data_IF_570920073385
#
_entry.id   IF_570920073385
#
_cell.length_a   1.000
_cell.length_b   1.000
_cell.length_c   1.000
_cell.angle_alpha   90.00
_cell.angle_beta   90.00
_cell.angle_gamma   90.00
#
_symmetry.space_group_name_H-M   'P 1'
#
loop_
_entity.id
_entity.type
_entity.pdbx_description
1 polymer ?
#
# COMPACT_ATOMS: atom_id res chain seq x y z
N UNK A 1 -9.60 -23.46 -20.59
CA UNK A 1 -8.23 -23.81 -21.25
C UNK A 1 -8.69 -25.05 -21.77
N UNK A 2 -7.25 -25.53 -22.64
CA UNK A 2 -6.62 -27.02 -22.53
C UNK A 2 -6.36 -27.82 -21.66
N UNK A 3 -6.10 -28.96 -21.79
CA UNK A 3 -5.86 -29.55 -20.60
C UNK A 3 -4.16 -29.41 -20.29
N UNK A 4 -3.79 -29.45 -21.26
CA UNK A 4 -1.99 -28.95 -21.45
C UNK A 4 -1.66 -27.84 -20.66
N UNK A 5 -2.44 -27.05 -20.69
CA UNK A 5 -2.44 -25.73 -19.88
C UNK A 5 -2.89 -25.62 -18.50
N UNK A 6 -3.90 -26.35 -18.37
CA UNK A 6 -3.97 -26.62 -16.61
C UNK A 6 -3.08 -27.33 -16.54
N UNK A 7 -2.46 -28.19 -16.82
CA UNK A 7 -0.99 -29.29 -16.58
C UNK A 7 0.09 -28.78 -16.14
N UNK A 8 0.60 -27.61 -17.30
CA UNK A 8 1.17 -26.98 -16.92
C UNK A 8 1.13 -25.66 -15.59
N UNK A 9 0.41 -25.40 -15.29
CA UNK A 9 0.08 -24.11 -14.48
C UNK A 9 -0.45 -24.74 -12.94
N UNK A 10 -0.46 -26.50 -12.95
CA UNK A 10 -0.65 -26.97 -11.72
C UNK A 10 0.95 -27.53 -11.66
N UNK A 11 1.77 -27.72 -12.34
CA UNK A 11 3.33 -27.98 -12.38
C UNK A 11 3.44 -27.05 -11.82
N UNK A 12 3.19 -25.58 -11.95
CA UNK A 12 3.99 -24.62 -11.93
C UNK A 12 3.64 -23.81 -10.59
N UNK A 13 2.53 -24.21 -9.92
CA UNK A 13 2.55 -24.52 -8.78
C UNK A 13 2.88 -25.28 -7.96
N UNK A 14 3.11 -26.20 -8.04
CA UNK A 14 4.34 -27.30 -7.38
C UNK A 14 5.55 -26.98 -7.34
N UNK A 15 5.86 -26.49 -8.11
CA UNK A 15 7.69 -25.72 -8.28
C UNK A 15 7.55 -24.40 -7.37
N UNK A 16 6.77 -23.45 -7.82
CA UNK A 16 7.19 -22.38 -6.79
C UNK A 16 7.02 -22.44 -5.47
N UNK A 17 5.65 -24.05 -5.32
CA UNK A 17 5.77 -23.85 -3.41
C UNK A 17 7.24 -24.82 -3.22
N UNK A 18 7.81 -25.59 -4.06
CA UNK A 18 9.03 -26.46 -3.85
C UNK A 18 10.11 -25.66 -3.77
N UNK A 19 10.17 -24.55 -4.36
CA UNK A 19 11.81 -23.47 -4.81
C UNK A 19 11.77 -22.47 -5.34
N UNK A 20 10.52 -21.90 -4.72
CA UNK A 20 10.12 -20.18 -5.02
C UNK A 20 9.64 -20.31 -6.30
N UNK A 21 9.30 -19.05 -7.10
CA UNK A 21 9.18 -18.38 -7.61
C UNK A 21 10.33 -17.92 -8.60
N UNK A 22 11.78 -17.81 -7.82
CA UNK A 22 13.17 -17.43 -8.90
C UNK A 22 13.46 -18.88 -9.22
N UNK A 23 13.57 -19.84 -8.96
CA UNK A 23 13.96 -20.92 -8.92
C UNK A 23 13.10 -22.18 -10.03
N UNK A 24 11.86 -21.38 -10.52
CA UNK A 24 11.25 -22.18 -11.23
C UNK A 24 11.25 -22.07 -12.29
N UNK A 25 11.48 -22.78 -13.20
CA UNK A 25 12.07 -22.81 -14.62
C UNK A 25 11.29 -23.73 -15.40
N UNK A 26 10.71 -23.09 -16.89
CA UNK A 26 9.96 -24.09 -17.98
C UNK A 26 10.42 -25.41 -18.43
N UNK A 27 11.76 -26.07 -17.79
CA UNK A 27 12.43 -26.90 -17.66
C UNK A 27 11.93 -27.86 -16.75
N UNK A 28 11.33 -27.57 -15.46
CA UNK A 28 11.15 -28.16 -14.14
C UNK A 28 9.48 -28.29 -14.46
N UNK A 29 9.21 -27.14 -15.07
CA UNK A 29 7.84 -27.08 -15.27
C UNK A 29 6.88 -28.05 -16.07
N UNK A 30 8.08 -27.68 -17.52
CA UNK A 30 7.50 -28.90 -18.38
C UNK A 30 7.87 -30.53 -18.20
N UNK A 31 8.99 -31.06 -17.72
CA UNK A 31 8.96 -32.35 -16.74
C UNK A 31 7.84 -32.77 -15.58
N UNK A 32 7.39 -31.56 -14.88
CA UNK A 32 6.30 -31.95 -13.50
C UNK A 32 4.58 -32.10 -14.43
N UNK A 33 4.56 -31.32 -15.57
CA UNK A 33 3.98 -31.38 -16.58
C UNK A 33 3.31 -32.35 -17.38
N UNK A 34 4.57 -33.93 -17.48
CA UNK A 34 4.64 -34.42 -18.73
C UNK A 34 4.25 -33.73 -19.99
N UNK A 35 4.51 -32.91 -20.40
CA UNK A 35 5.00 -32.17 -21.62
C UNK A 35 6.35 -31.58 -22.12
N UNK A 36 6.21 -31.82 -23.64
CA UNK A 36 7.51 -31.18 -24.27
C UNK A 36 7.79 -29.44 -23.73
N UNK A 37 9.10 -29.47 -24.12
CA UNK A 37 9.33 -27.50 -24.00
C UNK A 37 8.51 -27.07 -25.24
N UNK A 38 8.38 -27.52 -26.45
CA UNK A 38 7.75 -27.15 -27.44
C UNK A 38 6.33 -26.95 -27.05
N UNK A 39 5.44 -27.80 -26.19
CA UNK A 39 4.34 -27.92 -26.06
C UNK A 39 3.98 -26.50 -25.17
N UNK A 40 4.80 -26.46 -23.86
CA UNK A 40 5.23 -25.20 -22.90
C UNK A 40 5.04 -23.79 -23.92
N UNK A 41 5.91 -23.61 -24.84
CA UNK A 41 6.27 -22.50 -25.67
C UNK A 41 5.36 -22.29 -26.43
N UNK A 42 4.58 -23.51 -27.40
CA UNK A 42 3.50 -23.38 -27.66
C UNK A 42 1.87 -22.58 -26.91
N UNK A 43 1.66 -23.26 -25.26
CA UNK A 43 0.93 -22.96 -24.73
C UNK A 43 0.93 -20.88 -24.20
N UNK A 44 1.92 -21.35 -23.99
CA UNK A 44 2.23 -19.78 -22.98
C UNK A 44 3.98 -19.61 -23.78
N UNK A 45 3.67 -18.75 -24.40
CA UNK A 45 5.03 -17.77 -26.39
C UNK A 45 6.18 -17.72 -25.03
N UNK A 46 5.61 -16.34 -24.33
CA UNK A 46 6.58 -15.56 -23.35
C UNK A 46 7.29 -16.48 -22.20
N UNK A 47 7.30 -17.93 -22.59
CA UNK A 47 7.58 -19.30 -21.58
C UNK A 47 7.37 -18.79 -19.82
N UNK A 48 8.59 -19.17 -19.19
CA UNK A 48 8.76 -18.20 -17.35
C UNK A 48 7.73 -17.62 -17.30
N UNK A 49 7.85 -15.94 -17.57
CA UNK A 49 6.52 -15.31 -17.39
C UNK A 49 5.37 -15.54 -17.07
N UNK A 50 5.13 -15.73 -18.83
CA UNK A 50 3.59 -16.16 -19.14
C UNK A 50 2.83 -16.78 -18.56
N UNK A 51 3.71 -18.49 -17.48
CA UNK A 51 3.43 -18.74 -17.25
C UNK A 51 3.28 -19.13 -15.50
N UNK A 52 3.72 -18.08 -15.49
CA UNK A 52 3.67 -17.70 -13.77
C UNK A 52 2.65 -16.72 -13.57
N UNK A 53 2.53 -15.50 -14.93
CA UNK A 53 1.37 -14.88 -15.02
C UNK A 53 -0.14 -15.22 -14.88
N UNK A 54 -0.23 -16.74 -15.74
CA UNK A 54 -1.07 -17.52 -16.06
C UNK A 54 -1.26 -18.26 -14.84
N UNK A 55 -0.24 -18.74 -13.60
CA UNK A 55 -0.72 -19.44 -12.69
C UNK A 55 -1.18 -18.20 -11.77
N UNK A 56 -0.62 -17.21 -11.77
CA UNK A 56 -1.43 -16.62 -10.10
C UNK A 56 -2.62 -15.34 -10.84
N UNK A 57 -2.94 -15.43 -12.13
CA UNK A 57 -4.32 -14.84 -12.62
C UNK A 57 -5.43 -16.49 -12.30
N UNK A 58 -5.18 -17.42 -12.26
CA UNK A 58 -5.96 -18.34 -11.95
C UNK A 58 -5.87 -18.64 -10.34
N UNK A 59 -4.65 -18.43 -9.66
CA UNK A 59 -4.87 -18.37 -8.28
C UNK A 59 -6.45 -17.26 -7.51
N UNK A 60 -6.03 -15.84 -8.23
CA UNK A 60 -7.03 -14.78 -8.49
C UNK A 60 -8.38 -15.36 -8.47
N UNK A 61 -8.44 -15.59 -9.51
CA UNK A 61 -9.64 -16.47 -9.97
C UNK A 61 -10.62 -17.03 -9.13
N UNK A 62 -9.64 -18.26 -8.82
CA UNK A 62 -10.09 -19.34 -7.64
C UNK A 62 -10.56 -18.50 -6.20
N UNK A 63 -9.64 -17.89 -5.85
CA UNK A 63 -9.56 -17.44 -4.96
C UNK A 63 -11.14 -16.35 -4.78
N UNK A 64 -11.43 -15.42 -5.96
CA UNK A 64 -12.46 -14.58 -5.68
C UNK A 64 -13.73 -15.54 -5.87
N UNK A 65 -13.51 -16.83 -6.85
CA UNK A 65 -14.76 -17.36 -7.03
C UNK A 65 -15.17 -18.17 -5.31
N UNK A 66 -14.71 -18.62 -4.62
CA UNK A 66 -14.40 -19.22 -3.21
C UNK A 66 -15.23 -17.79 -2.05
N UNK A 67 -14.25 -16.52 -2.51
CA UNK A 67 -14.89 -15.87 -1.59
C UNK A 67 -16.46 -15.54 -2.05
N UNK A 68 -16.37 -15.11 -3.32
CA UNK A 68 -18.26 -14.75 -3.66
C UNK A 68 -19.27 -15.98 -3.14
N UNK A 69 -18.79 -17.32 -3.48
CA UNK A 69 -19.36 -18.70 -2.76
C UNK A 69 -20.00 -17.84 -1.06
N UNK A 70 -18.94 -17.66 -0.69
CA UNK A 70 -18.77 -17.40 0.88
C UNK A 70 -19.95 -16.39 1.86
N UNK A 71 -19.52 -15.12 0.59
CA UNK A 71 -20.23 -14.55 0.64
C UNK A 71 -21.64 -13.92 -0.03
N UNK A 72 -21.81 -14.67 -0.76
CA UNK A 72 -23.17 -14.11 -1.47
C UNK A 72 -24.69 -14.09 -1.04
N UNK A 73 -24.83 -14.75 -0.08
CA UNK A 73 -26.29 -14.84 0.20
C UNK A 73 -26.63 -13.80 1.80
N UNK A 74 -24.88 -13.07 1.90
CA UNK A 74 -25.33 -11.98 2.62
C UNK A 74 -25.70 -10.73 1.89
N UNK A 75 -26.61 -9.72 2.76
CA UNK A 75 -27.72 -8.96 1.73
C UNK A 75 -27.17 -7.30 2.50
N UNK A 76 -26.20 -7.51 3.39
CA UNK A 76 -26.08 -5.89 4.41
C UNK A 76 -24.32 -6.10 3.95
N UNK A 77 -23.75 -4.53 3.41
CA UNK A 77 -22.74 -4.50 3.29
C UNK A 77 -21.64 -4.63 4.56
N UNK A 78 -21.96 -4.47 5.85
CA UNK A 78 -21.51 -4.72 7.07
C UNK A 78 -21.30 -6.17 7.23
N UNK A 79 -22.30 -6.98 7.33
CA UNK A 79 -21.94 -8.49 6.66
C UNK A 79 -20.68 -8.94 6.14
N UNK A 80 -21.04 -8.62 4.77
CA UNK A 80 -20.42 -8.71 3.29
C UNK A 80 -18.73 -8.41 3.86
N UNK A 81 -18.53 -7.39 4.32
CA UNK A 81 -17.20 -6.57 4.66
C UNK A 81 -16.32 -7.39 6.05
N UNK A 82 -17.29 -7.96 6.82
CA UNK A 82 -16.88 -8.68 7.82
C UNK A 82 -16.55 -9.91 7.88
N UNK A 83 -17.57 -10.28 7.19
CA UNK A 83 -16.97 -11.85 6.57
C UNK A 83 -16.24 -12.56 5.07
N UNK A 84 -16.27 -10.98 4.51
CA UNK A 84 -14.89 -10.99 3.46
C UNK A 84 -13.89 -10.96 3.94
N UNK A 85 -13.32 -10.17 5.11
CA UNK A 85 -12.54 -9.61 5.23
C UNK A 85 -11.59 -10.88 6.42
N UNK A 86 -12.79 -11.17 7.20
CA UNK A 86 -12.25 -12.54 7.60
C UNK A 86 -11.95 -13.68 6.63
N UNK A 87 -12.68 -14.31 5.96
CA UNK A 87 -12.65 -15.40 5.21
C UNK A 87 -11.15 -15.44 4.51
N UNK A 88 -11.17 -13.88 3.55
CA UNK A 88 -10.02 -13.22 2.73
C UNK A 88 -8.64 -13.42 4.02
N UNK A 89 -8.51 -13.06 4.73
CA UNK A 89 -7.27 -13.11 5.48
C UNK A 89 -6.84 -14.33 5.99
N UNK A 90 -7.91 -15.08 6.01
CA UNK A 90 -7.64 -16.76 6.48
C UNK A 90 -7.06 -17.60 5.57
N UNK A 91 -7.57 -17.29 4.15
CA UNK A 91 -6.98 -17.78 3.63
C UNK A 91 -5.82 -17.02 2.78
N UNK A 92 -4.95 -15.98 2.92
CA UNK A 92 -4.03 -15.58 2.46
C UNK A 92 -3.05 -16.33 3.51
N UNK A 93 -3.12 -16.21 4.64
CA UNK A 93 -2.31 -16.85 5.75
C UNK A 93 -2.04 -18.75 5.26
N UNK A 94 -3.07 -18.65 4.96
CA UNK A 94 -3.70 -20.73 4.49
C UNK A 94 -2.56 -20.64 3.20
N UNK A 95 -2.29 -19.75 2.26
CA UNK A 95 -1.92 -20.49 0.77
C UNK A 95 -0.56 -20.56 1.10
N UNK A 96 0.16 -21.63 0.16
CA UNK A 96 0.88 -22.36 0.51
C UNK A 96 2.01 -21.02 -0.70
N UNK A 97 1.15 -20.71 -1.76
CA UNK A 97 2.37 -19.67 -2.57
C UNK A 97 2.19 -18.52 -2.19
N UNK A 98 1.27 -17.48 -1.74
CA UNK A 98 1.16 -16.43 -1.26
C UNK A 98 1.77 -16.03 -0.05
N UNK A 99 2.64 -17.44 0.73
CA UNK A 99 3.82 -17.37 1.73
C UNK A 99 4.98 -17.50 0.82
N UNK A 100 5.24 -18.23 -0.10
CA UNK A 100 6.56 -17.95 -0.76
C UNK A 100 7.11 -16.72 -1.18
N UNK A 101 5.18 -15.94 -2.38
CA UNK A 101 5.36 -14.99 -2.32
C UNK A 101 6.01 -13.61 -1.20
N UNK A 102 5.53 -13.72 0.29
CA UNK A 102 5.45 -13.10 1.14
C UNK A 102 7.05 -13.53 1.92
N UNK A 103 8.01 -14.41 1.95
CA UNK A 103 8.94 -14.47 1.63
C UNK A 103 10.53 -13.98 0.87
N UNK A 104 10.00 -14.39 -0.38
CA UNK A 104 10.96 -13.99 -1.48
C UNK A 104 10.98 -12.91 -1.56
N UNK A 105 11.92 -11.70 -1.63
CA UNK A 105 12.34 -10.99 -2.30
C UNK A 105 12.50 -11.14 -3.88
N UNK A 106 11.64 -10.82 -4.48
CA UNK A 106 11.35 -11.33 -6.25
C UNK A 106 10.97 -9.82 -7.18
N UNK A 107 11.97 -9.71 -7.57
CA UNK A 107 11.81 -8.37 -8.88
C UNK A 107 10.97 -9.13 -9.84
N UNK A 108 11.03 -10.50 -9.91
CA UNK A 108 10.41 -11.43 -11.04
C UNK A 108 9.02 -11.05 -11.03
N UNK A 109 7.84 -10.89 -10.08
CA UNK A 109 6.77 -10.49 -9.59
C UNK A 109 6.08 -9.37 -10.01
N UNK A 110 6.82 -8.23 -9.95
CA UNK A 110 6.79 -6.33 -10.19
C UNK A 110 6.01 -6.20 -11.44
N UNK A 111 5.97 -6.77 -12.38
CA UNK A 111 5.15 -6.73 -13.32
C UNK A 111 3.71 -6.82 -13.32
N UNK A 112 3.75 -8.20 -13.18
CA UNK A 112 2.69 -9.03 -12.74
C UNK A 112 1.82 -8.95 -11.88
N UNK A 113 2.55 -8.47 -10.42
CA UNK A 113 1.88 -8.32 -9.29
C UNK A 113 0.68 -6.78 -9.60
N UNK A 114 1.24 -5.42 -10.25
CA UNK A 114 0.83 -4.62 -10.24
C UNK A 114 -0.37 -4.51 -11.10
N UNK A 115 -0.44 -5.25 -12.32
CA UNK A 115 -1.63 -5.74 -12.88
C UNK A 115 -2.47 -6.17 -12.34
N UNK A 116 -2.04 -7.15 -11.51
CA UNK A 116 -3.31 -8.25 -10.56
C UNK A 116 -3.73 -7.47 -9.65
N UNK A 117 -3.07 -6.33 -9.09
CA UNK A 117 -3.57 -5.32 -7.55
C UNK A 117 -4.39 -4.39 -8.62
N UNK A 118 -4.46 -4.17 -9.56
CA UNK A 118 -5.12 -2.99 -10.62
C UNK A 118 -6.52 -4.05 -10.70
N UNK A 119 -6.47 -4.96 -10.84
CA UNK A 119 -7.72 -5.99 -11.16
C UNK A 119 -8.31 -6.17 -10.25
N UNK A 120 -7.76 -7.07 -8.91
CA UNK A 120 -8.33 -6.94 -7.63
C UNK A 120 -9.06 -6.24 -7.12
N UNK A 121 -8.41 -5.02 -7.15
CA UNK A 121 -8.59 -3.89 -7.04
C UNK A 121 -10.53 -3.21 -7.54
N UNK A 122 -10.30 -3.51 -8.40
CA UNK A 122 -11.14 -3.19 -9.79
C UNK A 122 -12.47 -3.89 -9.16
N UNK A 123 -12.65 -5.62 -8.90
CA UNK A 123 -13.32 -6.74 -8.81
C UNK A 123 -13.93 -6.60 -7.44
N UNK A 124 -13.26 -6.18 -6.57
CA UNK A 124 -13.49 -6.13 -5.09
C UNK A 124 -14.21 -4.57 -5.57
N UNK A 125 -13.77 -3.12 -5.99
CA UNK A 125 -14.88 -2.07 -6.03
C UNK A 125 -16.45 -2.60 -6.47
N UNK A 126 -16.22 -2.98 -7.67
CA UNK A 126 -17.39 -3.81 -8.41
C UNK A 126 -18.47 -4.32 -7.18
N UNK A 127 -17.99 -5.34 -6.73
CA UNK A 127 -18.43 -6.41 -5.67
C UNK A 127 -19.24 -5.68 -4.92
N UNK A 128 -18.55 -4.62 -4.19
CA UNK A 128 -18.72 -3.96 -2.83
C UNK A 128 -19.95 -3.03 -3.30
N UNK A 129 -19.58 -2.26 -4.64
CA UNK A 129 -20.43 -1.14 -5.03
C UNK A 129 -21.89 -1.75 -5.23
N UNK A 130 -22.12 -2.99 -5.45
CA UNK A 130 -24.03 -3.67 -5.62
C UNK A 130 -24.25 -3.26 -3.95
N UNK A 131 -23.90 -3.32 -3.11
CA UNK A 131 -24.37 -3.08 -1.96
C UNK A 131 -24.51 -1.59 -1.37
N UNK A 132 -23.88 -0.76 -1.82
CA UNK A 132 -23.89 0.59 -1.71
C UNK A 132 -25.23 1.52 -2.42
N UNK A 133 -25.85 2.05 -1.48
CA UNK A 133 -26.78 3.31 -2.10
C UNK A 133 -26.58 3.94 -3.66
N UNK A 134 -27.98 3.77 -4.54
CA UNK A 134 -27.62 4.92 -5.77
C UNK A 134 -27.19 6.50 -5.07
N UNK A 135 -26.09 6.60 -5.89
CA UNK A 135 -25.76 7.79 -5.72
C UNK A 135 -24.67 7.95 -6.57
N UNK A 136 -24.46 9.27 -6.90
CA UNK A 136 -23.28 10.10 -7.73
C UNK A 136 -21.82 9.58 -7.66
N UNK A 137 -21.55 9.25 -6.08
CA UNK A 137 -20.61 8.84 -5.76
C UNK A 137 -20.00 7.01 -5.78
N UNK A 138 -21.31 6.54 -5.94
CA UNK A 138 -21.50 4.99 -5.88
C UNK A 138 -20.16 4.53 -6.25
N UNK A 139 -19.59 4.86 -7.38
CA UNK A 139 -18.27 3.92 -8.09
C UNK A 139 -16.81 3.99 -7.09
N UNK A 140 -16.80 5.45 -6.34
CA UNK A 140 -16.05 6.25 -5.85
C UNK A 140 -15.87 5.41 -4.53
N UNK A 141 -17.00 5.33 -3.78
CA UNK A 141 -17.29 4.76 -2.31
C UNK A 141 -16.93 2.94 -2.23
N UNK A 142 -16.65 2.41 -3.72
CA UNK A 142 -16.62 1.02 -4.00
C UNK A 142 -15.05 1.04 -4.27
N UNK A 143 -14.75 1.52 -4.99
CA UNK A 143 -13.07 2.23 -5.05
C UNK A 143 -12.44 2.28 -3.66
N UNK A 144 -12.98 3.44 -3.04
CA UNK A 144 -12.35 3.06 -1.66
C UNK A 144 -12.56 2.32 -0.51
N UNK A 145 -13.46 1.67 -0.43
CA UNK A 145 -13.36 0.12 0.41
C UNK A 145 -12.81 -1.07 -0.35
N UNK A 146 -12.71 -0.91 -1.47
CA UNK A 146 -11.94 -2.07 -2.02
C UNK A 146 -10.08 -1.33 -1.80
N UNK A 147 -10.21 -0.33 -1.86
CA UNK A 147 -8.50 0.12 -1.57
C UNK A 147 -8.29 -0.26 0.26
N UNK A 148 -8.76 0.17 1.11
CA UNK A 148 -8.82 0.11 2.35
C UNK A 148 -8.61 -1.57 2.75
N UNK A 149 -9.38 -2.03 2.25
CA UNK A 149 -10.11 -3.91 2.51
C UNK A 149 -8.51 -4.04 1.88
N UNK A 150 -7.98 -4.04 0.69
CA UNK A 150 -6.53 -4.40 0.41
C UNK A 150 -5.42 -3.95 1.28
N UNK A 151 -5.55 -3.01 2.14
CA UNK A 151 -4.50 -2.14 2.91
C UNK A 151 -4.86 -3.12 4.28
N UNK A 152 -5.72 -3.26 4.28
CA UNK A 152 -5.66 -4.13 6.05
C UNK A 152 -5.54 -5.54 5.62
N UNK A 153 -5.75 -6.30 4.51
CA UNK A 153 -5.31 -7.54 4.19
C UNK A 153 -3.87 -7.79 3.76
N UNK A 154 -3.55 -6.56 3.71
CA UNK A 154 -2.10 -6.72 3.59
C UNK A 154 -1.02 -6.36 4.72
N UNK A 155 -1.48 -5.84 5.67
CA UNK A 155 -1.03 -5.84 6.66
C UNK A 155 -2.09 -4.83 7.65
N UNK A 156 -2.73 -5.69 8.81
CA UNK A 156 -3.46 -5.64 9.21
C UNK A 156 -3.75 -4.72 10.46
N UNK A 157 -2.23 -4.19 10.67
CA UNK A 157 -2.06 -2.92 12.00
C UNK A 157 -1.96 -3.66 13.53
N UNK A 158 -2.98 -2.97 14.28
CA UNK A 158 -3.32 -3.19 15.60
C UNK A 158 -4.78 -4.54 15.65
N UNK A 159 -5.45 -4.85 14.19
CA UNK A 159 -6.68 -5.56 14.25
C UNK A 159 -6.22 -7.36 14.18
N UNK A 160 -6.98 -7.70 15.24
CA UNK A 160 -6.60 -9.27 14.97
C UNK A 160 -7.76 -9.68 14.14
N UNK A 161 -7.73 -10.42 12.74
CA UNK A 161 -8.62 -10.79 12.18
C UNK A 161 -8.93 -12.39 12.27
N UNK A 162 -8.18 -12.79 13.38
CA UNK A 162 -9.02 -14.33 14.05
C UNK A 162 -10.17 -13.72 15.10
N UNK A 163 -10.21 -12.67 15.60
CA UNK A 163 -11.49 -12.23 16.14
C UNK A 163 -12.75 -11.30 15.70
N UNK A 164 -13.65 -12.02 15.12
CA UNK A 164 -14.45 -11.40 14.67
C UNK A 164 -14.98 -10.06 15.16
N UNK A 165 -15.02 -10.18 16.40
CA UNK A 165 -15.47 -8.93 17.17
C UNK A 165 -14.38 -7.68 16.51
N UNK A 166 -13.24 -8.22 16.64
CA UNK A 166 -12.14 -7.03 16.06
C UNK A 166 -12.21 -6.76 14.49
N UNK A 167 -13.15 -7.59 13.53
CA UNK A 167 -12.82 -7.32 12.44
C UNK A 167 -14.22 -6.30 12.18
N UNK A 168 -15.58 -6.44 13.00
CA UNK A 168 -16.52 -6.20 13.07
C UNK A 168 -15.97 -4.44 13.66
N UNK A 169 -15.31 -4.17 14.46
CA UNK A 169 -15.44 -2.96 14.92
C UNK A 169 -14.30 -2.01 13.86
N UNK A 170 -13.43 -2.67 13.13
CA UNK A 170 -12.97 -2.30 12.05
C UNK A 170 -13.48 -1.64 11.12
N UNK A 171 -14.20 -2.39 10.87
CA UNK A 171 -15.54 -2.07 9.45
C UNK A 171 -16.32 -1.16 9.71
N UNK A 172 -16.74 -1.07 11.16
CA UNK A 172 -17.72 -0.31 11.98
C UNK A 172 -17.24 1.18 11.94
N UNK A 173 -15.81 1.26 12.19
CA UNK A 173 -15.07 2.63 12.42
C UNK A 173 -14.42 2.91 11.22
N UNK A 174 -13.69 2.33 10.53
CA UNK A 174 -13.00 2.29 10.05
C UNK A 174 -13.77 2.52 7.89
N UNK A 175 -14.43 1.72 7.45
CA UNK A 175 -14.64 1.29 6.33
C UNK A 175 -16.40 1.93 6.37
N UNK A 176 -16.64 1.54 6.98
CA UNK A 176 -18.48 1.68 6.84
C UNK A 176 -18.85 3.68 7.26
N UNK A 177 -17.96 4.23 8.04
CA UNK A 177 -18.40 5.66 8.09
C UNK A 177 -17.44 6.21 6.88
N UNK A 178 -17.10 5.64 6.47
CA UNK A 178 -16.16 6.59 5.11
C UNK A 178 -17.17 6.33 4.17
N UNK A 179 -18.35 5.80 4.02
CA UNK A 179 -19.68 5.93 3.10
C UNK A 179 -20.74 6.85 3.05
N UNK A 180 -20.59 7.17 4.52
CA UNK A 180 -21.34 8.47 5.07
C UNK A 180 -21.05 9.89 5.02
N UNK A 181 -21.79 11.10 4.73
CA UNK A 181 -22.05 12.67 4.44
C UNK A 181 -20.89 13.35 5.44
N UNK A 182 -19.80 13.56 5.62
CA UNK A 182 -19.34 14.45 7.04
C UNK A 182 -18.85 15.55 6.73
N UNK A 183 -18.84 16.31 7.61
CA UNK A 183 -18.24 18.13 7.64
C UNK A 183 -17.45 18.20 6.35
N UNK A 184 -17.75 20.16 5.51
CA UNK A 184 -17.03 19.94 4.62
C UNK A 184 -15.85 21.09 5.03
N UNK A 185 -14.67 20.51 4.89
CA UNK A 185 -13.14 21.33 4.92
C UNK A 185 -13.25 22.19 3.81
N UNK A 186 -12.34 23.28 3.92
CA UNK A 186 -12.04 24.39 2.82
C UNK A 186 -10.30 23.20 2.47
N UNK A 187 -10.36 24.05 1.34
CA UNK A 187 -9.09 23.43 0.61
C UNK A 187 -7.78 24.13 1.56
N UNK A 188 -6.63 23.00 2.06
CA UNK A 188 -5.32 23.56 2.88
C UNK A 188 -4.00 23.07 1.73
N UNK A 189 -3.33 24.27 1.54
CA UNK A 189 -2.27 24.26 0.87
C UNK A 189 -1.18 23.69 1.28
N UNK A 190 -0.19 22.27 0.49
CA UNK A 190 0.60 21.67 0.85
C UNK A 190 1.88 22.83 1.62
N UNK A 191 2.63 22.30 2.56
CA UNK A 191 3.25 22.67 3.01
C UNK A 191 4.80 22.65 2.32
N UNK A 192 5.43 23.51 2.22
CA UNK A 192 6.64 23.46 1.48
C UNK A 192 7.98 22.94 2.20
N UNK A 193 8.38 22.13 1.65
CA UNK A 193 9.43 21.58 2.31
C UNK A 193 10.55 21.90 2.74
N UNK A 194 10.87 21.32 4.04
CA UNK A 194 12.29 22.54 4.86
C UNK A 194 13.22 22.33 3.99
N UNK A 195 14.01 23.35 3.36
CA UNK A 195 15.51 23.26 3.03
C UNK A 195 16.32 21.99 3.00
N UNK A 196 16.77 21.52 2.04
CA UNK A 196 17.69 20.41 1.95
C UNK A 196 19.15 20.96 2.85
N UNK A 197 19.44 20.78 3.45
CA UNK A 197 20.49 20.75 4.92
C UNK A 197 21.42 19.79 4.26
N UNK A 198 22.85 20.35 3.84
CA UNK A 198 24.32 20.05 3.24
C UNK A 198 25.15 19.46 3.99
N UNK A 199 24.80 19.04 5.55
CA UNK A 199 26.23 19.63 6.37
C UNK A 199 26.60 17.85 6.60
N UNK A 200 25.59 16.63 6.10
CA UNK A 200 26.16 15.30 5.89
C UNK A 200 26.48 14.77 4.77
N UNK A 201 27.60 13.82 5.10
CA UNK A 201 28.09 13.36 3.65
C UNK A 201 26.42 13.03 3.27
N UNK A 202 25.62 11.87 3.83
CA UNK A 202 24.36 11.49 3.12
C UNK A 202 23.31 12.60 2.43
N UNK A 203 23.35 13.18 2.94
CA UNK A 203 22.41 14.55 2.87
C UNK A 203 23.40 15.49 1.46
N UNK A 204 24.38 15.35 1.04
CA UNK A 204 24.99 15.67 -0.16
C UNK A 204 24.84 14.71 -0.92
N UNK A 205 25.26 13.41 -0.93
CA UNK A 205 25.10 12.14 -1.99
C UNK A 205 23.15 12.25 -1.56
N UNK A 206 22.11 12.36 -1.53
CA UNK A 206 20.92 12.14 -1.79
C UNK A 206 20.71 13.51 -2.57
N UNK A 207 21.52 14.64 -2.61
CA UNK A 207 21.42 16.06 -3.70
C UNK A 207 21.57 15.45 -4.57
N UNK A 208 23.08 15.12 -4.69
CA UNK A 208 23.89 14.68 -6.02
C UNK A 208 22.94 13.83 -6.63
N UNK A 209 22.42 13.02 -5.91
CA UNK A 209 21.62 11.64 -6.66
C UNK A 209 19.99 12.33 -7.48
N UNK A 210 19.35 13.07 -6.29
CA UNK A 210 18.30 14.24 -6.78
C UNK A 210 18.69 14.67 -8.51
N UNK A 211 19.80 15.34 -7.79
CA UNK A 211 20.10 16.28 -9.36
C UNK A 211 20.63 15.57 -10.59
N UNK A 212 21.18 14.28 -10.68
CA UNK A 212 21.29 13.25 -11.82
C UNK A 212 20.06 12.38 -11.98
N UNK A 213 18.90 12.15 -11.02
CA UNK A 213 17.72 11.63 -12.04
C UNK A 213 17.07 12.89 -12.82
N UNK A 214 17.12 14.20 -12.03
CA UNK A 214 16.35 15.21 -12.78
C UNK A 214 17.16 15.88 -14.16
N UNK A 215 18.91 15.34 -14.18
CA UNK A 215 18.97 15.54 -15.56
C UNK A 215 19.02 14.45 -16.78
N UNK A 216 18.12 13.48 -15.89
CA UNK A 216 18.10 12.15 -16.74
C UNK A 216 19.71 11.55 -17.06
N UNK A 217 20.45 12.03 -16.37
CA UNK A 217 22.04 10.66 -16.41
C UNK A 217 22.11 9.96 -15.90
N UNK A 218 22.70 8.63 -16.51
CA UNK A 218 22.56 7.19 -15.92
C UNK A 218 23.08 7.45 -14.62
N UNK A 219 22.89 6.66 -13.61
CA UNK A 219 22.66 6.61 -12.22
C UNK A 219 23.63 5.67 -11.85
N UNK A 220 24.87 6.13 -12.19
CA UNK A 220 26.33 6.31 -11.94
C UNK A 220 26.94 6.00 -10.90
N UNK A 221 27.33 5.15 -10.23
CA UNK A 221 28.36 5.94 -8.67
C UNK A 221 29.11 6.93 -8.69
N UNK A 222 29.63 7.07 -10.00
CA UNK A 222 31.13 7.77 -10.14
C UNK A 222 30.37 9.43 -10.80
N UNK A 223 29.38 9.04 -11.37
CA UNK A 223 28.53 10.97 -11.52
C UNK A 223 28.02 11.80 -10.06
N UNK A 224 27.47 10.47 -9.24
CA UNK A 224 26.91 10.63 -7.86
C UNK A 224 28.50 10.95 -7.40
N UNK A 225 29.05 10.47 -7.21
CA UNK A 225 30.46 10.77 -5.99
C UNK A 225 30.79 12.25 -6.74
N UNK A 226 30.84 12.65 -8.16
CA UNK A 226 31.37 13.74 -8.79
C UNK A 226 30.55 14.75 -8.51
N UNK A 227 29.25 15.04 -8.64
CA UNK A 227 27.65 16.14 -8.03
C UNK A 227 28.15 15.84 -6.42
N UNK A 228 28.73 14.96 -5.84
CA UNK A 228 28.79 15.10 -4.29
C UNK A 228 29.82 15.67 -3.91
N UNK A 229 30.68 15.63 -4.87
CA UNK A 229 32.21 16.01 -4.14
C UNK A 229 32.96 15.35 -3.49
N UNK A 230 33.23 13.77 -3.91
CA UNK A 230 33.63 13.08 -2.52
C UNK A 230 34.24 11.99 -3.74
N UNK A 231 35.20 11.03 -3.21
CA UNK A 231 35.50 9.99 -3.53
C UNK A 231 34.87 9.23 -4.20
N UNK A 232 34.92 7.97 -4.72
CA UNK A 232 33.99 6.99 -5.23
C UNK A 232 34.43 5.58 -3.81
N UNK A 233 36.19 6.18 -3.28
CA UNK A 233 36.11 5.22 -2.40
C UNK A 233 35.12 5.73 -0.94
N UNK A 234 34.99 6.90 -0.78
CA UNK A 234 34.42 7.66 0.58
C UNK A 234 32.82 7.20 0.30
N UNK A 235 32.07 7.18 -1.18
CA UNK A 235 30.66 6.70 -1.71
C UNK A 235 30.86 5.46 -1.29
N UNK A 236 31.48 4.31 -2.01
CA UNK A 236 31.46 3.04 -1.62
C UNK A 236 31.37 2.90 0.27
N UNK A 237 32.25 3.44 0.73
CA UNK A 237 32.26 3.02 2.10
C UNK A 237 31.12 3.49 2.98
N UNK A 238 30.35 4.93 3.16
CA UNK A 238 28.97 5.08 3.17
C UNK A 238 28.11 4.32 2.72
N UNK A 239 27.76 3.72 1.46
CA UNK A 239 26.83 2.86 0.99
C UNK A 239 27.35 1.82 0.20
N UNK A 240 27.89 0.38 0.48
CA UNK A 240 28.18 -0.64 0.67
C UNK A 240 27.37 -1.10 -0.67
N UNK A 241 26.11 -0.70 -0.66
CA UNK A 241 25.38 -1.61 -1.36
C UNK A 241 24.81 -1.26 -2.97
N UNK A 242 25.81 -0.39 -3.32
CA UNK A 242 25.89 0.23 -4.67
C UNK A 242 24.68 1.18 -5.06
N UNK A 243 24.35 1.43 -6.48
CA UNK A 243 23.16 2.38 -6.74
C UNK A 243 21.91 2.21 -6.17
N UNK A 244 21.36 1.05 -6.04
CA UNK A 244 20.30 0.93 -5.44
C UNK A 244 19.92 1.40 -3.39
N UNK A 245 21.11 0.79 -2.83
CA UNK A 245 20.78 1.27 -1.53
C UNK A 245 21.41 2.32 -1.53
N UNK A 246 21.65 3.61 -2.77
CA UNK A 246 21.76 4.87 -2.44
C UNK A 246 20.86 5.36 -2.90
N UNK A 247 19.40 4.57 -4.03
CA UNK A 247 18.53 5.22 -4.37
C UNK A 247 17.24 5.48 -2.93
N UNK A 248 17.43 4.04 -2.10
CA UNK A 248 16.74 3.60 -0.85
C UNK A 248 17.17 5.13 0.24
N UNK A 249 18.35 5.30 0.36
CA UNK A 249 18.88 6.24 1.44
C UNK A 249 18.57 7.92 0.91
N UNK A 250 18.26 8.14 -0.35
CA UNK A 250 17.37 9.21 -0.82
C UNK A 250 16.08 8.76 -0.22
N UNK A 251 15.48 8.01 -0.87
CA UNK A 251 13.92 7.69 -0.24
C UNK A 251 13.55 8.06 1.23
N UNK A 252 14.57 7.78 1.81
CA UNK A 252 14.53 7.80 3.17
C UNK A 252 14.52 9.03 4.10
N UNK A 253 15.64 9.73 3.28
CA UNK A 253 15.93 11.50 3.90
C UNK A 253 14.99 12.19 3.12
N UNK A 254 14.14 12.02 1.79
CA UNK A 254 13.00 12.76 1.11
C UNK A 254 11.99 12.66 2.00
N UNK A 255 11.80 11.14 2.44
CA UNK A 255 10.26 10.63 3.36
C UNK A 255 10.75 11.83 4.72
N UNK A 256 12.19 11.35 5.08
CA UNK A 256 11.98 12.48 6.41
C UNK A 256 11.62 13.93 6.16
N UNK A 257 11.57 14.26 5.54
CA UNK A 257 11.43 15.78 4.92
C UNK A 257 10.23 16.64 4.69
N UNK A 258 9.36 15.75 3.93
CA UNK A 258 8.33 15.36 3.78
C UNK A 258 7.60 14.79 4.96
N UNK A 259 7.75 14.04 5.93
CA UNK A 259 7.66 13.87 7.47
C UNK A 259 7.44 15.30 8.25
N UNK A 260 8.89 15.76 8.40
CA UNK A 260 8.78 16.97 8.98
C UNK A 260 8.03 18.06 8.56
N UNK A 261 7.56 18.36 7.31
CA UNK A 261 6.73 19.20 6.44
C UNK A 261 5.19 19.22 7.47
N UNK A 262 5.09 17.62 7.54
CA UNK A 262 3.46 17.46 7.82
C UNK A 262 3.57 17.38 9.24
N UNK A 263 4.47 17.36 9.90
CA UNK A 263 4.66 17.73 11.12
C UNK A 263 4.46 19.04 11.46
N UNK A 264 4.93 19.98 10.97
CA UNK A 264 5.24 21.44 11.06
C UNK A 264 3.60 22.09 10.87
N UNK A 265 2.58 21.17 9.88
CA UNK A 265 1.22 21.47 9.06
C UNK A 265 0.81 20.82 10.80
N UNK A 266 0.40 19.76 11.27
CA UNK A 266 0.12 19.61 12.35
C UNK A 266 0.03 20.58 13.51
N UNK A 267 0.91 21.02 13.57
CA UNK A 267 1.40 22.14 14.89
C UNK A 267 0.27 23.02 14.50
N UNK A 268 0.37 23.56 13.53
CA UNK A 268 -0.67 24.75 13.02
C UNK A 268 -1.84 24.37 12.54
N UNK A 269 -2.27 23.42 12.38
CA UNK A 269 -3.60 22.94 12.16
C UNK A 269 -4.47 23.69 13.47
N UNK A 270 -5.51 23.78 13.08
CA UNK A 270 -6.82 24.40 13.68
C UNK A 270 -7.86 23.35 14.03
N UNK A 271 -7.90 21.88 13.58
CA UNK A 271 -9.20 21.22 14.06
C UNK A 271 -8.31 19.83 13.72
N UNK A 272 -9.21 18.52 13.81
CA UNK A 272 -8.64 17.73 13.36
C UNK A 272 -8.53 16.89 12.03
N UNK A 273 -9.69 17.70 11.57
CA UNK A 273 -9.99 17.62 10.08
C UNK A 273 -8.98 18.55 8.82
N UNK A 274 -8.78 19.75 9.17
CA UNK A 274 -7.41 20.34 8.92
C UNK A 274 -5.98 19.68 9.04
N UNK A 275 -6.06 19.13 10.16
CA UNK A 275 -4.89 18.31 10.51
C UNK A 275 -4.27 16.78 9.61
N UNK A 276 -5.67 16.26 9.61
CA UNK A 276 -5.65 15.41 8.37
C UNK A 276 -5.68 15.47 6.96
N UNK A 277 -6.14 16.94 6.11
CA UNK A 277 -6.40 17.18 4.88
C UNK A 277 -5.05 17.86 4.87
N UNK A 278 -4.37 18.50 5.38
CA UNK A 278 -3.29 19.32 5.21
C UNK A 278 -1.92 18.20 5.53
N UNK A 279 -2.39 17.06 5.89
CA UNK A 279 -1.27 15.95 5.70
C UNK A 279 -1.56 15.08 4.71
N UNK A 280 -2.39 14.69 4.45
CA UNK A 280 -2.24 14.14 3.09
C UNK A 280 -2.14 15.21 1.99
N UNK A 281 -2.71 16.74 1.28
CA UNK A 281 -2.17 17.60 0.57
C UNK A 281 -0.72 17.66 0.58
N UNK A 282 -0.43 17.75 1.92
CA UNK A 282 1.15 17.64 1.66
C UNK A 282 2.13 16.67 0.96
N UNK A 283 2.00 15.72 1.77
CA UNK A 283 2.13 14.11 1.31
C UNK A 283 2.62 13.99 -0.37
N UNK A 284 0.96 13.69 -0.69
CA UNK A 284 0.39 13.81 -2.41
C UNK A 284 1.04 14.83 -3.32
N UNK A 285 1.46 16.10 -2.54
CA UNK A 285 1.92 17.41 -3.44
C UNK A 285 3.38 16.86 -3.87
N UNK A 286 4.46 16.72 -2.69
CA UNK A 286 5.77 16.22 -2.43
C UNK A 286 5.78 15.21 -3.47
N UNK A 287 5.28 13.88 -3.12
CA UNK A 287 5.23 12.91 -3.78
C UNK A 287 5.02 12.54 -5.09
N UNK A 288 3.78 13.46 -5.75
CA UNK A 288 3.75 13.74 -7.17
C UNK A 288 4.69 14.91 -7.59
N UNK A 289 5.21 15.37 -7.19
CA UNK A 289 5.85 16.82 -7.68
C UNK A 289 7.07 16.54 -7.44
N UNK A 290 7.92 15.70 -6.69
CA UNK A 290 9.06 15.39 -6.25
C UNK A 290 9.75 14.95 -7.56
N UNK A 291 11.03 15.58 -7.95
CA UNK A 291 11.63 14.97 -9.32
C UNK A 291 11.84 13.44 -9.25
N UNK A 292 12.61 13.09 -8.13
CA UNK A 292 13.33 11.83 -7.96
C UNK A 292 12.26 10.76 -7.35
N UNK A 293 11.33 10.95 -6.71
CA UNK A 293 10.21 10.18 -6.46
C UNK A 293 9.22 9.63 -7.46
N UNK A 294 9.10 10.65 -8.74
CA UNK A 294 8.25 10.66 -9.94
C UNK A 294 8.87 10.04 -10.93
N UNK A 295 10.42 10.49 -10.95
CA UNK A 295 11.54 9.50 -12.40
C UNK A 295 11.33 8.10 -11.37
N UNK A 296 11.62 7.74 -10.38
CA UNK A 296 11.71 6.54 -9.43
C UNK A 296 10.66 5.31 -9.64
N UNK A 297 9.42 5.94 -9.45
CA UNK A 297 8.15 5.20 -9.81
C UNK A 297 8.01 5.08 -11.86
N UNK A 298 8.54 5.71 -12.14
CA UNK A 298 8.23 5.64 -13.41
C UNK A 298 9.44 4.72 -14.20
N UNK A 299 11.16 4.61 -13.31
CA UNK A 299 11.72 3.24 -13.52
C UNK A 299 12.01 1.90 -13.27
N UNK A 300 11.41 2.34 -11.63
CA UNK A 300 11.35 1.37 -10.99
C UNK A 300 10.48 0.99 -9.67
N UNK A 301 9.18 1.22 -10.34
CA UNK A 301 8.20 1.21 -9.19
C UNK A 301 8.40 -0.03 -8.40
N UNK A 302 8.83 -1.03 -8.71
CA UNK A 302 8.88 -2.24 -7.81
C UNK A 302 9.45 -1.85 -6.67
N UNK A 303 10.53 -0.79 -6.61
CA UNK A 303 11.58 -0.41 -5.08
C UNK A 303 10.28 0.03 -4.31
N UNK A 304 9.43 0.93 -4.71
CA UNK A 304 8.40 1.31 -4.25
C UNK A 304 7.25 0.55 -3.68
N UNK A 305 7.22 -0.26 -4.99
CA UNK A 305 5.77 -1.34 -3.99
C UNK A 305 6.16 -2.42 -3.62
N UNK A 306 7.84 -3.07 -3.20
CA UNK A 306 8.48 -3.32 -2.06
C UNK A 306 8.18 -3.23 -0.86
N UNK A 307 8.31 -1.27 -0.60
CA UNK A 307 8.27 -1.30 0.59
C UNK A 307 6.85 -1.20 0.95
N UNK A 308 6.04 -1.28 0.44
CA UNK A 308 4.29 -1.48 0.82
C UNK A 308 4.02 -2.99 0.63
N UNK A 309 4.74 -4.07 0.96
CA UNK A 309 4.47 -5.12 1.19
C UNK A 309 4.62 -5.71 2.95
N UNK A 310 3.69 -6.39 2.99
CA UNK A 310 2.91 -6.91 4.04
C UNK A 310 4.11 -6.48 5.37
N UNK A 311 5.06 -7.50 5.61
CA UNK A 311 6.02 -6.65 6.71
C UNK A 311 6.58 -5.55 6.66
N UNK A 312 6.75 -5.45 5.44
CA UNK A 312 7.42 -3.94 5.30
C UNK A 312 6.84 -3.09 5.36
N UNK A 313 5.50 -2.99 4.96
CA UNK A 313 4.03 -2.16 4.97
C UNK A 313 4.04 -1.79 6.27
N UNK A 314 3.62 -3.03 7.47
CA UNK A 314 3.57 -2.60 8.80
C UNK A 314 4.24 -2.24 9.68
N UNK A 315 5.57 -2.20 9.57
CA UNK A 315 6.40 -1.66 9.86
C UNK A 315 6.80 -0.38 9.47
N UNK A 316 6.11 0.13 8.26
CA UNK A 316 6.31 1.58 7.81
C UNK A 316 4.99 2.64 8.85
N UNK A 317 4.04 1.90 8.50
CA UNK A 317 2.96 1.86 9.51
C UNK A 317 3.03 2.31 10.98
N UNK A 318 3.62 1.69 11.60
CA UNK A 318 4.28 1.44 12.89
C UNK A 318 5.26 2.77 13.06
N UNK A 319 6.23 3.05 12.09
CA UNK A 319 7.59 4.19 12.20
C UNK A 319 6.52 5.48 11.87
N UNK A 320 5.81 5.45 10.82
CA UNK A 320 5.14 6.91 10.94
C UNK A 320 4.09 7.19 11.97
N UNK A 321 3.22 6.15 12.50
CA UNK A 321 2.20 5.98 13.79
C UNK A 321 2.85 6.86 14.83
N UNK A 322 3.65 6.53 15.50
CA UNK A 322 4.42 6.68 15.80
C UNK A 322 5.16 7.92 16.04
N UNK A 323 5.20 8.75 15.38
CA UNK A 323 5.88 9.91 14.68
C UNK A 323 4.74 11.04 14.47
N UNK A 324 3.39 10.69 13.98
CA UNK A 324 2.34 11.63 13.91
C UNK A 324 1.26 11.75 14.95
N UNK A 325 0.89 10.35 15.72
CA UNK A 325 -0.29 10.12 16.52
C UNK A 325 0.14 11.05 17.88
N UNK A 326 1.31 11.00 18.59
CA UNK A 326 1.49 12.28 19.13
C UNK A 326 1.12 13.48 19.12
N UNK A 327 1.08 14.60 17.80
CA UNK A 327 0.67 15.47 17.40
C UNK A 327 -0.68 15.64 17.35
N UNK A 328 -1.43 14.81 16.87
CA UNK A 328 -3.01 14.27 16.57
C UNK A 328 -3.63 14.40 17.97
N UNK A 329 -2.90 13.81 19.40
CA UNK A 329 -3.08 13.40 20.36
C UNK A 329 -3.96 14.92 21.53
N UNK A 330 -3.82 15.84 20.65
CA UNK A 330 -4.28 16.88 21.59
C UNK A 330 -6.06 17.43 21.24
N UNK A 331 -6.32 16.24 20.05
CA UNK A 331 -8.15 17.08 19.40
C UNK A 331 -8.34 15.74 19.60
N UNK A 332 -7.61 14.56 20.04
CA UNK A 332 -8.34 12.70 20.39
C UNK A 332 -7.47 12.68 21.47
N UNK A 333 -8.12 11.23 22.19
CA UNK A 333 -7.33 9.98 22.88
C UNK A 333 -5.97 9.56 22.52
N UNK A 334 -5.11 9.61 22.80
CA UNK A 334 -4.10 8.73 22.71
C UNK A 334 -4.07 7.83 21.96
N UNK A 335 -5.21 6.28 22.25
CA UNK A 335 -5.65 5.61 21.48
C UNK A 335 -6.30 5.92 19.94
N UNK A 336 -6.91 6.79 20.13
CA UNK A 336 -8.02 7.09 18.76
C UNK A 336 -6.55 8.08 17.68
N UNK A 337 -5.55 8.79 18.35
CA UNK A 337 -4.48 9.39 17.41
C UNK A 337 -3.78 8.53 16.82
N UNK A 338 -3.27 7.30 17.08
CA UNK A 338 -2.51 6.40 16.77
C UNK A 338 -3.61 5.82 15.54
N UNK A 339 -4.67 5.39 15.62
CA UNK A 339 -5.75 5.08 14.75
C UNK A 339 -5.92 6.11 13.53
N UNK A 340 -6.20 7.15 13.81
CA UNK A 340 -5.90 8.56 13.05
C UNK A 340 -5.01 8.49 11.76
N UNK A 341 -3.85 8.28 12.75
CA UNK A 341 -2.55 8.51 12.66
C UNK A 341 -2.72 7.62 10.90
N UNK A 342 -2.64 6.18 11.69
CA UNK A 342 -2.33 4.57 10.74
C UNK A 342 -3.48 4.98 9.56
N UNK A 343 -4.35 5.32 9.65
CA UNK A 343 -5.73 5.16 8.75
C UNK A 343 -5.62 6.47 7.49
N UNK A 344 -5.20 7.38 7.88
CA UNK A 344 -4.70 8.83 7.13
C UNK A 344 -3.16 7.99 6.32
N UNK A 345 -2.83 7.30 6.19
CA UNK A 345 -1.50 6.45 6.08
C UNK A 345 -1.87 5.37 5.04
N UNK A 346 -2.74 4.68 5.45
CA UNK A 346 -3.15 3.93 4.58
C UNK A 346 -4.00 4.40 3.29
N UNK A 347 -4.93 5.29 3.54
CA UNK A 347 -5.79 6.11 2.56
C UNK A 347 -4.19 6.56 1.66
N UNK A 348 -3.56 7.21 2.13
CA UNK A 348 -2.47 8.04 1.50
C UNK A 348 -1.52 7.63 0.60
N UNK A 349 -1.22 6.44 0.61
CA UNK A 349 -0.47 5.17 -0.07
C UNK A 349 -1.28 4.58 -0.71
N UNK A 350 -2.22 4.19 -0.67
CA UNK A 350 -3.59 3.33 -1.71
C UNK A 350 -3.84 4.48 -3.03
N UNK A 351 -3.48 5.27 -2.61
CA UNK A 351 -4.16 6.71 -4.01
C UNK A 351 -2.62 7.16 -4.09
N UNK A 352 -1.84 6.96 -3.60
CA UNK A 352 -0.11 7.64 -4.13
C UNK A 352 0.09 6.64 -5.28
N UNK A 353 0.22 5.54 -5.02
CA UNK A 353 0.68 3.73 -5.50
C UNK A 353 -0.18 4.20 -6.79
N UNK A 354 -1.39 4.04 -6.54
CA UNK A 354 -2.55 3.72 -7.94
C UNK A 354 -3.56 5.19 -7.53
N UNK A 355 -3.38 6.34 -8.51
CA UNK A 355 -4.10 7.02 -8.52
C UNK A 355 -5.75 7.06 -9.16
N UNK A 356 -6.62 7.58 -8.29
CA UNK A 356 -7.92 7.00 -8.90
C UNK A 356 -8.24 8.14 -9.60
N UNK A 357 -8.84 8.00 -11.02
CA UNK A 357 -8.92 9.11 -11.96
C UNK A 357 -10.18 10.46 -11.58
N UNK A 358 -10.62 10.20 -10.32
CA UNK A 358 -11.80 11.37 -9.50
C UNK A 358 -10.65 12.01 -8.60
N UNK A 359 -9.33 11.98 -8.57
CA UNK A 359 -8.52 12.36 -7.30
C UNK A 359 -6.80 13.06 -8.20
N UNK A 360 -6.83 14.27 -8.48
CA UNK A 360 -5.43 15.00 -8.55
C UNK A 360 -5.48 14.99 -7.06
N UNK A 361 -4.55 14.43 -6.97
CA UNK A 361 -3.22 14.61 -5.61
C UNK A 361 -2.81 15.75 -5.70
N UNK A 362 -2.27 16.31 -6.60
CA UNK A 362 -1.72 17.81 -6.78
C UNK A 362 -2.38 18.94 -6.63
N UNK A 363 -4.07 19.02 -6.71
CA UNK A 363 -4.94 19.80 -6.55
C UNK A 363 -5.75 20.18 -4.80
N UNK A 364 -5.04 21.18 -4.19
CA UNK A 364 -5.71 20.94 -2.96
C UNK A 364 -7.13 21.41 -2.62
N UNK A 365 -7.91 21.49 -3.79
CA UNK A 365 -9.55 21.66 -4.12
C UNK A 365 -9.70 20.13 -4.12
N UNK A 366 -9.14 19.05 -5.09
CA UNK A 366 -9.41 18.13 -4.93
C UNK A 366 -8.99 17.09 -3.86
N UNK A 367 -8.34 17.10 -3.47
CA UNK A 367 -7.74 16.65 -2.17
C UNK A 367 -8.76 17.12 -0.93
N UNK A 368 -9.47 18.45 -0.42
CA UNK A 368 -10.53 18.54 0.22
C UNK A 368 -11.89 18.43 0.05
N UNK A 369 -12.08 17.98 -1.36
CA UNK A 369 -13.26 17.30 -1.97
C UNK A 369 -13.00 15.93 -1.65
N UNK A 370 -12.56 15.38 -2.07
CA UNK A 370 -11.92 13.90 -1.62
C UNK A 370 -12.48 13.43 -0.07
N UNK A 371 -11.73 14.48 0.59
CA UNK A 371 -12.21 14.37 1.70
C UNK A 371 -12.96 14.50 2.71
N UNK A 372 -13.89 15.61 2.26
CA UNK A 372 -15.48 15.35 2.59
C UNK A 372 -16.46 14.57 2.09
N UNK A 373 -16.00 14.02 0.65
CA UNK A 373 -16.87 13.31 0.71
C UNK A 373 -16.59 11.68 0.85
N UNK A 374 -15.24 10.81 1.40
CA UNK A 374 -15.00 9.90 1.95
C UNK A 374 -13.98 9.21 3.19
N UNK A 375 -13.82 10.53 3.66
CA UNK A 375 -12.61 10.34 4.77
C UNK A 375 -13.22 10.84 6.06
N UNK A 376 -14.12 12.45 5.88
CA UNK A 376 -14.66 13.01 7.22
C UNK A 376 -15.06 12.19 7.81
N UNK A 377 -16.41 11.39 7.58
CA UNK A 377 -16.97 10.66 8.89
C UNK A 377 -16.39 9.76 9.32
N UNK A 378 -15.45 8.72 8.53
CA UNK A 378 -14.50 7.91 9.29
C UNK A 378 -13.31 8.66 10.37
N UNK A 379 -12.91 10.14 9.98
CA UNK A 379 -12.52 10.65 11.12
C UNK A 379 -13.62 11.08 12.09
N UNK A 380 -14.54 11.17 11.88
CA UNK A 380 -15.03 11.49 13.13
C UNK A 380 -15.38 10.27 13.89
N UNK A 381 -15.43 9.38 13.52
CA UNK A 381 -15.72 7.67 14.00
C UNK A 381 -14.96 7.53 14.89
N UNK A 382 -13.43 7.30 13.99
CA UNK A 382 -12.12 7.10 14.78
C UNK A 382 -11.78 7.82 15.69
N UNK A 383 -12.21 9.39 16.25
CA UNK A 383 -11.66 10.44 17.12
C UNK A 383 -13.11 9.91 18.40
N UNK A 384 -14.14 9.39 18.29
CA UNK A 384 -15.49 9.08 18.95
C UNK A 384 -14.79 7.80 20.00
N UNK A 385 -14.25 6.57 19.23
CA UNK A 385 -13.86 5.52 19.56
C UNK A 385 -13.39 5.65 20.94
N UNK A 386 -14.22 5.04 21.82
CA UNK A 386 -13.75 4.84 23.60
C UNK A 386 -12.08 4.36 24.07
N UNK A 387 -11.40 4.73 24.87
CA UNK A 387 -9.96 4.11 24.86
C UNK A 387 -10.38 2.92 25.42
N UNK A 388 -10.04 1.86 24.98
CA UNK A 388 -10.10 0.36 25.24
C UNK A 388 -9.53 0.20 26.75
N UNK A 389 -8.01 0.42 26.84
CA UNK A 389 -7.63 0.85 28.68
C UNK A 389 -8.27 1.27 29.53
N UNK A 390 -9.10 2.24 29.30
CA UNK A 390 -10.36 3.48 30.06
C UNK A 390 -11.38 1.98 30.44
N UNK A 391 -11.68 1.46 29.13
CA UNK A 391 -12.61 0.54 29.55
C UNK A 391 -12.44 -0.94 29.93
N UNK A 392 -11.28 -1.49 29.65
CA UNK A 392 -10.55 -2.20 30.42
C UNK A 392 -10.45 -2.04 32.28
N UNK A 393 -9.81 -0.95 32.36
CA UNK A 393 -9.59 -0.64 33.55
C UNK A 393 -11.21 -0.53 34.20
N UNK A 394 -12.08 -0.04 33.77
CA UNK A 394 -12.99 -0.09 34.13
C UNK A 394 -13.84 -1.36 34.86
N UNK A 395 -13.82 -2.34 33.81
CA UNK A 395 -14.22 -3.61 33.72
C UNK A 395 -13.39 -4.43 34.94
N UNK A 396 -12.13 -4.17 34.94
CA UNK A 396 -11.31 -5.55 35.58
C UNK A 396 -11.18 -4.62 37.27
N UNK A 397 -11.69 -3.72 37.37
CA UNK A 397 -12.53 -3.22 38.54
C UNK A 397 -13.85 -3.83 39.35
N UNK A 398 -14.42 -4.86 38.30
CA UNK A 398 -15.63 -4.99 39.01
C UNK A 398 -15.62 -6.82 39.67
N UNK A 399 -14.04 -7.18 39.81
CA UNK A 399 -13.94 -8.54 39.98
C UNK A 399 -13.49 -8.43 41.51
#
# INVERSE_FOLDING_TARGET
>A
MSDAAEAILDAAGRNVIAVGFHATTVDAVARDAGVSRATVYRVFPGGRADILDGFLAREVERFFSDLYDHVRDLNDLEAVLVEGLTYARSRIIAHPVLNVALVEDSSVLESTFSKTIESITATIAEFVTSYLPTSPHRAERGDFLARMALSYLSAPGAWDFADPAQVEALVRSELIPSVSSGKRVSKVRPRPLPKAENTTLQQRVARALQKEFVSGGSLSMESVARSAEVSRATLYRAIPGGRWQLVGATVEIETARILSAVAAGLNDARSLDDAVVGSLTTIWHHAATHPALTRLLAVRPDLIHDQMRFAKAQRNFEVFTAQMAPLLARWVGREASERVAEWTLRVMFSYWLDPAPSLDVTDPASVASFYNRHLAAGVDALAALPDQRRVAAVLGKRH
#
